data_IF_375999400071
#
_entry.id   IF_375999400071
#
_cell.length_a   1.000
_cell.length_b   1.000
_cell.length_c   1.000
_cell.angle_alpha   90.00
_cell.angle_beta   90.00
_cell.angle_gamma   90.00
#
_symmetry.space_group_name_H-M   'P 1'
#
loop_
_entity.id
_entity.type
_entity.pdbx_description
1 polymer ?
#
# COMPACT_ATOMS: atom_id res chain seq x y z
N UNK A 1 -61.13 -45.90 3.20
CA UNK A 1 -61.13 -44.39 3.91
C UNK A 1 -59.67 -43.85 4.37
N UNK A 2 -58.38 -43.96 3.69
CA UNK A 2 -57.56 -42.83 4.29
C UNK A 2 -56.98 -41.85 4.06
N UNK A 3 -57.56 -41.00 4.80
CA UNK A 3 -56.74 -39.20 5.17
C UNK A 3 -55.69 -39.55 4.76
N UNK A 4 -54.92 -38.99 3.83
CA UNK A 4 -53.45 -37.97 3.61
C UNK A 4 -53.24 -36.64 3.84
N UNK A 5 -52.50 -36.91 5.40
CA UNK A 5 -51.77 -35.89 5.93
C UNK A 5 -50.85 -35.09 4.86
N UNK A 6 -50.85 -33.94 4.64
CA UNK A 6 -50.34 -32.67 4.26
C UNK A 6 -49.54 -32.47 4.67
N UNK A 7 -48.19 -32.67 4.85
CA UNK A 7 -46.85 -31.59 5.66
C UNK A 7 -46.67 -30.70 4.96
N UNK A 8 -47.02 -29.62 5.90
CA UNK A 8 -46.42 -28.10 5.23
C UNK A 8 -45.54 -28.23 5.56
N UNK A 9 -44.27 -27.94 4.78
CA UNK A 9 -43.06 -27.29 4.38
C UNK A 9 -42.95 -26.12 4.70
N UNK A 10 -42.62 -25.83 5.93
CA UNK A 10 -41.96 -23.99 6.48
C UNK A 10 -41.46 -23.89 5.68
N UNK A 11 -41.08 -22.97 4.76
CA UNK A 11 -39.89 -22.33 4.35
C UNK A 11 -39.33 -21.43 4.94
N UNK A 12 -38.56 -21.54 5.66
CA UNK A 12 -37.64 -20.81 6.49
C UNK A 12 -36.72 -19.85 5.20
N UNK A 13 -37.11 -18.34 5.16
CA UNK A 13 -36.83 -17.36 4.25
C UNK A 13 -35.55 -16.66 5.28
N UNK A 14 -34.29 -17.45 4.67
CA UNK A 14 -32.91 -16.83 5.52
C UNK A 14 -33.19 -15.50 4.87
N UNK A 15 -32.60 -13.83 5.45
CA UNK A 15 -32.84 -12.91 5.26
C UNK A 15 -31.06 -12.73 4.57
N UNK A 16 -30.77 -12.45 3.73
CA UNK A 16 -29.14 -11.99 3.08
C UNK A 16 -29.33 -10.72 3.92
N UNK A 17 -27.92 -11.06 5.29
CA UNK A 17 -27.63 -10.07 6.06
C UNK A 17 -26.51 -9.02 5.01
N UNK A 18 -27.00 -7.92 4.72
CA UNK A 18 -26.42 -6.95 3.86
C UNK A 18 -25.89 -6.29 4.84
N UNK A 19 -24.13 -6.77 5.06
CA UNK A 19 -23.28 -5.80 5.41
C UNK A 19 -23.17 -4.27 5.23
N UNK A 20 -24.15 -3.48 5.31
CA UNK A 20 -24.15 -1.79 5.14
C UNK A 20 -22.90 -1.35 4.98
N UNK A 21 -22.07 -1.45 4.13
CA UNK A 21 -20.84 -0.71 4.51
C UNK A 21 -21.10 1.00 4.88
N UNK A 22 -20.76 1.55 5.82
CA UNK A 22 -20.84 2.97 6.48
C UNK A 22 -20.28 3.67 5.56
N UNK A 23 -21.60 4.22 5.19
CA UNK A 23 -21.36 5.57 4.50
C UNK A 23 -20.09 6.66 5.47
N UNK A 24 -19.07 6.74 4.61
CA UNK A 24 -18.31 7.89 4.66
C UNK A 24 -19.17 9.26 5.87
N UNK A 25 -18.74 9.30 6.62
CA UNK A 25 -19.72 10.85 7.38
C UNK A 25 -18.22 11.64 6.54
N UNK A 26 -19.25 12.78 5.96
CA UNK A 26 -18.34 13.95 5.30
C UNK A 26 -19.16 14.74 6.38
N UNK A 27 -17.65 15.15 7.69
CA UNK A 27 -17.35 16.07 8.01
C UNK A 27 -16.92 16.91 7.53
N UNK A 28 -17.73 18.09 7.27
CA UNK A 28 -17.12 19.59 6.35
C UNK A 28 -16.21 19.72 7.14
N UNK A 29 -15.25 19.56 8.10
CA UNK A 29 -14.25 20.32 8.75
C UNK A 29 -12.86 19.40 8.38
N UNK A 30 -12.98 18.42 7.43
CA UNK A 30 -11.54 17.40 7.21
C UNK A 30 -10.21 17.89 7.07
N UNK A 31 -10.08 18.35 8.53
CA UNK A 31 -8.16 18.51 7.85
C UNK A 31 -7.47 17.13 7.24
N UNK A 32 -7.25 17.90 6.14
CA UNK A 32 -6.27 17.30 5.27
C UNK A 32 -5.36 16.62 6.29
N UNK A 33 -4.67 15.38 5.91
CA UNK A 33 -3.44 14.64 6.89
C UNK A 33 -2.45 15.31 6.47
N UNK A 34 -1.51 15.53 7.41
CA UNK A 34 -0.37 16.36 6.71
C UNK A 34 0.36 14.46 6.56
N UNK A 35 1.15 14.46 5.48
CA UNK A 35 1.73 13.46 4.87
C UNK A 35 3.43 13.38 4.50
N UNK A 36 4.31 12.86 5.16
CA UNK A 36 5.96 12.63 5.30
C UNK A 36 6.19 11.26 4.46
N UNK A 37 6.85 12.21 3.64
CA UNK A 37 6.98 11.08 2.34
C UNK A 37 8.85 10.68 2.76
N UNK A 38 9.28 9.80 3.15
CA UNK A 38 10.87 9.35 3.66
C UNK A 38 11.63 8.29 2.52
N UNK A 39 12.17 8.89 1.85
CA UNK A 39 12.51 8.25 0.38
C UNK A 39 14.18 7.78 0.40
N UNK A 40 14.86 6.51 1.18
CA UNK A 40 15.70 6.02 1.23
C UNK A 40 16.62 5.81 -0.06
N UNK A 41 17.97 5.83 -0.16
CA UNK A 41 19.02 6.27 -0.98
C UNK A 41 19.55 4.50 -0.91
N UNK A 42 20.25 3.45 -2.28
CA UNK A 42 20.57 2.67 -1.46
C UNK A 42 20.28 1.76 0.32
N UNK A 43 19.10 1.38 0.13
CA UNK A 43 18.21 1.07 0.96
C UNK A 43 18.01 -0.22 0.54
N UNK A 44 19.01 -1.52 0.71
CA UNK A 44 18.25 -3.10 0.00
C UNK A 44 17.24 -3.32 0.99
N UNK A 45 16.01 -4.17 0.21
CA UNK A 45 15.14 -4.95 1.00
C UNK A 45 15.01 -5.89 2.31
N UNK A 46 16.70 -6.14 2.37
CA UNK A 46 17.15 -6.79 3.76
C UNK A 46 17.66 -5.90 4.58
N UNK A 47 18.04 -5.11 4.50
CA UNK A 47 18.62 -4.17 5.45
C UNK A 47 18.13 -3.51 6.57
N UNK A 48 16.64 -3.64 6.40
CA UNK A 48 15.76 -3.79 7.80
C UNK A 48 15.44 -4.54 8.61
N UNK A 49 15.03 -4.71 9.98
CA UNK A 49 15.04 -5.37 10.63
C UNK A 49 13.63 -6.18 10.67
N UNK A 50 12.81 -5.18 10.28
CA UNK A 50 11.00 -5.86 10.09
C UNK A 50 11.25 -6.45 8.73
N UNK A 51 12.03 -6.01 8.03
CA UNK A 51 12.86 -6.94 6.42
C UNK A 51 13.56 -8.21 6.68
N UNK A 52 13.73 -8.25 8.16
CA UNK A 52 14.72 -10.04 8.07
C UNK A 52 16.42 -9.77 8.53
N UNK A 53 16.52 -8.22 8.51
CA UNK A 53 18.19 -7.65 8.85
C UNK A 53 18.16 -8.17 10.22
N UNK A 54 19.85 -9.24 10.63
CA UNK A 54 20.15 -9.43 11.51
C UNK A 54 21.37 -8.50 11.88
N UNK A 55 22.05 -7.85 10.84
CA UNK A 55 23.29 -7.10 11.27
C UNK A 55 23.18 -5.61 11.97
N UNK A 56 22.06 -5.11 11.79
CA UNK A 56 21.50 -3.71 11.73
C UNK A 56 20.53 -3.81 12.47
N UNK A 57 20.33 -2.79 13.77
CA UNK A 57 19.06 -2.78 14.34
C UNK A 57 18.26 -1.46 13.86
N UNK A 58 16.98 -1.19 13.47
CA UNK A 58 16.48 -0.05 13.23
C UNK A 58 14.55 -0.21 13.94
N UNK A 59 14.98 0.68 15.43
CA UNK A 59 14.24 0.05 16.35
C UNK A 59 12.69 1.19 15.83
N UNK A 60 13.19 2.09 15.37
CA UNK A 60 12.15 3.43 14.87
C UNK A 60 11.58 2.44 13.86
N UNK A 61 11.96 2.28 12.92
CA UNK A 61 11.92 1.72 11.60
C UNK A 61 10.59 0.28 11.80
N UNK A 62 10.88 -0.25 12.59
CA UNK A 62 10.22 -1.76 13.04
C UNK A 62 9.50 -0.94 13.65
N UNK A 63 9.13 -0.21 14.72
CA UNK A 63 7.82 0.29 15.42
C UNK A 63 7.10 1.05 13.92
N UNK A 64 7.25 1.62 12.98
CA UNK A 64 6.51 2.21 11.75
C UNK A 64 5.93 0.77 11.26
N UNK A 65 6.59 -0.32 11.37
CA UNK A 65 6.34 -1.56 10.59
C UNK A 65 4.98 -2.00 11.44
N UNK A 66 4.84 -2.13 12.94
CA UNK A 66 4.26 -2.33 13.23
C UNK A 66 3.07 -1.61 13.82
N UNK A 67 2.88 -0.52 13.47
CA UNK A 67 2.12 0.33 13.85
C UNK A 67 0.88 0.89 12.52
N UNK A 68 1.66 0.45 11.15
CA UNK A 68 1.05 0.62 9.81
C UNK A 68 1.43 -0.75 9.11
N UNK A 69 1.40 -0.27 7.81
CA UNK A 69 1.06 -1.39 7.25
C UNK A 69 2.39 -1.65 6.44
N UNK A 70 3.00 -2.55 6.73
CA UNK A 70 4.28 -3.51 5.85
C UNK A 70 3.99 -3.52 4.36
N UNK A 71 4.26 -3.45 3.19
CA UNK A 71 4.46 -4.12 2.17
C UNK A 71 5.32 -4.95 1.88
N UNK A 72 4.98 -6.39 1.57
CA UNK A 72 5.99 -7.49 1.34
C UNK A 72 6.60 -7.65 -0.63
N UNK A 73 5.76 -7.07 -0.89
CA UNK A 73 6.17 -7.12 -2.55
C UNK A 73 5.95 -5.40 -2.93
N UNK A 74 6.59 -4.58 -2.70
CA UNK A 74 6.64 -3.33 -3.41
C UNK A 74 7.90 -3.17 -3.84
N UNK A 75 7.75 -2.99 -4.82
CA UNK A 75 8.77 -2.62 -5.68
C UNK A 75 9.20 -0.48 -6.51
N UNK A 76 10.51 -0.29 -6.20
CA UNK A 76 10.56 0.90 -7.19
C UNK A 76 10.51 0.77 -8.40
N UNK A 77 10.14 1.81 -8.95
CA UNK A 77 10.06 2.33 -10.53
C UNK A 77 11.59 1.29 -11.04
N UNK A 78 12.55 1.78 -11.04
CA UNK A 78 13.66 1.49 -11.11
C UNK A 78 14.53 1.43 -9.90
N UNK A 79 15.65 0.54 -10.58
CA UNK A 79 16.79 0.16 -9.46
C UNK A 79 17.65 1.33 -9.33
N UNK A 80 17.65 1.90 -9.91
CA UNK A 80 18.65 3.33 -9.90
C UNK A 80 18.13 4.35 -9.18
N UNK A 81 19.32 5.24 -9.03
CA UNK A 81 18.43 6.44 -8.31
C UNK A 81 17.55 7.64 -9.54
N UNK A 82 18.50 8.21 -9.88
CA UNK A 82 17.98 9.07 -11.10
C UNK A 82 16.51 8.80 -11.59
N UNK A 83 16.22 7.77 -12.35
CA UNK A 83 14.83 7.25 -12.69
C UNK A 83 13.97 6.83 -11.40
N UNK A 84 13.91 6.49 -10.57
CA UNK A 84 13.26 6.52 -8.96
C UNK A 84 13.08 7.83 -8.48
N UNK A 85 13.80 8.36 -8.64
CA UNK A 85 13.25 10.07 -8.30
C UNK A 85 12.78 10.54 -9.45
N UNK A 86 12.90 10.87 -10.57
CA UNK A 86 12.45 11.19 -11.31
C UNK A 86 10.70 10.66 -11.20
N UNK A 87 10.60 9.31 -11.02
CA UNK A 87 9.44 8.81 -11.09
C UNK A 87 8.15 9.55 -9.72
N UNK A 88 9.04 9.52 -8.78
CA UNK A 88 8.56 10.42 -7.61
C UNK A 88 7.66 11.70 -7.64
N UNK A 89 9.38 11.92 -8.36
CA UNK A 89 8.52 13.36 -8.15
C UNK A 89 7.97 14.01 -9.22
N UNK A 90 7.55 12.93 -10.85
CA UNK A 90 6.90 13.80 -11.58
C UNK A 90 5.61 12.36 -11.90
N UNK A 91 5.27 11.51 -11.24
CA UNK A 91 4.48 10.61 -11.53
C UNK A 91 4.86 9.86 -13.37
N UNK A 92 5.60 10.19 -13.78
CA UNK A 92 6.10 9.54 -14.98
C UNK A 92 7.18 8.21 -14.83
N UNK A 93 6.63 7.22 -15.97
CA UNK A 93 7.76 6.41 -15.81
C UNK A 93 8.77 7.15 -16.50
N UNK A 94 10.37 6.59 -16.26
CA UNK A 94 11.77 7.02 -16.53
C UNK A 94 11.88 6.58 -17.90
N UNK A 95 11.59 5.37 -18.80
CA UNK A 95 11.42 4.65 -19.87
C UNK A 95 10.59 5.81 -20.91
N UNK A 96 9.54 6.38 -20.41
CA UNK A 96 8.94 7.02 -21.77
C UNK A 96 9.38 8.75 -21.88
N UNK A 97 10.38 9.27 -21.71
CA UNK A 97 11.15 9.89 -21.33
C UNK A 97 13.21 9.89 -21.66
N UNK A 98 13.17 10.17 -22.58
CA UNK A 98 14.99 10.21 -23.16
C UNK A 98 15.24 11.25 -21.85
N UNK A 99 16.93 10.77 -21.81
CA UNK A 99 17.51 11.39 -20.61
C UNK A 99 17.17 11.30 -19.00
N UNK A 100 16.48 10.56 -18.78
CA UNK A 100 15.80 10.18 -17.72
C UNK A 100 16.40 8.87 -17.02
N UNK A 101 18.17 8.26 -17.80
CA UNK A 101 18.80 7.57 -17.24
C UNK A 101 19.51 8.31 -15.63
N UNK A 102 20.51 7.16 -15.58
CA UNK A 102 21.67 7.52 -14.52
C UNK A 102 22.52 8.87 -14.96
N UNK A 103 21.95 10.00 -14.30
CA UNK A 103 23.12 10.83 -14.51
C UNK A 103 24.48 10.75 -14.50
N UNK A 104 24.95 11.09 -15.43
CA UNK A 104 26.75 11.52 -15.37
C UNK A 104 26.96 12.23 -13.45
N UNK A 105 28.40 11.53 -12.92
CA UNK A 105 28.47 12.36 -11.81
C UNK A 105 28.84 13.66 -11.79
N UNK A 106 28.93 14.79 -12.94
CA UNK A 106 29.17 15.81 -12.98
C UNK A 106 27.81 16.96 -13.94
N UNK A 107 26.55 15.71 -13.46
CA UNK A 107 25.44 16.54 -14.18
C UNK A 107 24.73 17.12 -12.90
N UNK A 108 24.27 18.51 -13.34
CA UNK A 108 23.64 18.66 -12.64
C UNK A 108 22.04 18.12 -11.79
N UNK A 109 22.25 18.55 -10.12
CA UNK A 109 20.92 17.55 -9.85
C UNK A 109 19.83 18.67 -9.88
N UNK A 110 18.83 18.23 -10.86
CA UNK A 110 17.78 19.34 -10.61
C UNK A 110 16.92 19.35 -9.37
#
# INVERSE_FOLDING_TARGET
MNKLDFGIFSLSLVSPFFAQAAEPVEDGNERKPNVVLIYADDLGFGDLECYGAMGVKTPNVNRLANDGLRFTNAHAVASTSTPSRYSLLTGEYPWRKPGTDVAAGDAAMI
#
